data_IF_958415471808
#
_entry.id   IF_958415471808
#
_cell.length_a   1.000
_cell.length_b   1.000
_cell.length_c   1.000
_cell.angle_alpha   90.00
_cell.angle_beta   90.00
_cell.angle_gamma   90.00
#
_symmetry.space_group_name_H-M   'P 1'
#
loop_
_entity.id
_entity.type
_entity.pdbx_description
1 polymer ?
#
# COMPACT_ATOMS: atom_id res chain seq x y z
N UNK A 1 0.50 12.12 -17.64
CA UNK A 1 -0.91 12.23 -16.84
C UNK A 1 -0.64 11.07 -15.85
N UNK A 2 -1.11 11.54 -14.64
CA UNK A 2 -0.75 10.68 -13.37
C UNK A 2 -2.15 10.62 -13.13
N UNK A 3 -3.20 9.52 -13.53
CA UNK A 3 -4.07 9.29 -12.62
C UNK A 3 -4.37 9.33 -11.55
N UNK A 4 -4.79 10.20 -10.37
CA UNK A 4 -4.95 9.44 -9.49
C UNK A 4 -6.16 9.68 -8.95
N UNK A 5 -6.38 8.33 -9.03
CA UNK A 5 -7.62 7.41 -8.65
C UNK A 5 -7.37 5.93 -8.01
N UNK A 6 -7.22 6.45 -6.89
CA UNK A 6 -6.83 4.96 -5.93
C UNK A 6 -8.28 5.03 -5.55
N UNK A 7 -8.84 4.06 -6.28
CA UNK A 7 -10.12 3.38 -6.21
C UNK A 7 -9.92 2.46 -4.67
N UNK A 8 -11.12 2.26 -4.09
CA UNK A 8 -12.19 1.85 -3.04
C UNK A 8 -11.11 0.43 -3.27
N UNK A 9 -10.76 -0.57 -4.48
CA UNK A 9 -10.15 -2.17 -4.40
C UNK A 9 -8.65 -1.80 -4.24
N UNK A 10 -7.64 -0.48 -4.78
CA UNK A 10 -6.22 -0.11 -4.37
C UNK A 10 -6.33 -0.48 -2.98
N UNK A 11 -6.79 -0.30 -2.17
CA UNK A 11 -7.20 0.11 -0.95
C UNK A 11 -7.17 -1.07 0.05
N UNK A 12 -8.27 -2.11 -0.41
CA UNK A 12 -8.50 -3.11 -0.15
C UNK A 12 -7.40 -4.21 -0.49
N UNK A 13 -7.31 -4.46 -1.87
CA UNK A 13 -5.55 -5.16 -2.50
C UNK A 13 -4.20 -4.46 -1.46
N UNK A 14 -4.43 -3.07 -1.35
CA UNK A 14 -3.11 -3.22 -0.42
C UNK A 14 -3.60 -3.87 1.05
N UNK A 15 -4.60 -3.67 1.58
CA UNK A 15 -4.63 -4.32 3.10
C UNK A 15 -4.61 -5.72 3.15
N UNK A 16 -5.20 -6.36 1.89
CA UNK A 16 -5.29 -7.95 1.77
C UNK A 16 -3.55 -8.21 1.75
N UNK A 17 -2.46 -7.48 0.70
CA UNK A 17 -0.96 -8.02 1.25
C UNK A 17 -0.57 -7.49 1.96
N UNK A 18 -0.83 -6.77 3.34
CA UNK A 18 -0.40 -6.44 4.32
C UNK A 18 -0.81 -7.51 5.41
N UNK A 19 -2.12 -8.09 5.39
CA UNK A 19 -2.22 -9.25 6.09
C UNK A 19 -1.72 -10.65 5.92
N UNK A 20 -1.67 -10.48 3.82
CA UNK A 20 -1.40 -12.00 3.47
C UNK A 20 0.46 -12.18 3.52
N UNK A 21 0.93 -11.21 3.77
CA UNK A 21 2.62 -10.43 3.34
C UNK A 21 3.01 -10.02 4.72
N UNK A 22 2.54 -9.67 6.21
CA UNK A 22 3.20 -8.85 7.01
C UNK A 22 5.00 -8.48 7.24
N UNK A 23 5.47 -9.59 6.38
CA UNK A 23 6.79 -9.06 6.23
C UNK A 23 7.36 -8.38 5.11
N UNK A 24 6.31 -8.07 4.12
CA UNK A 24 6.25 -7.12 3.41
C UNK A 24 6.73 -5.67 3.34
N UNK A 25 7.92 -5.38 2.78
CA UNK A 25 8.41 -3.85 3.04
C UNK A 25 7.21 -2.92 2.16
N UNK A 26 7.33 -2.34 2.45
CA UNK A 26 7.00 -0.54 1.40
C UNK A 26 7.19 -0.92 0.17
N UNK A 27 8.84 -0.86 -0.15
CA UNK A 27 9.11 -1.03 -1.43
C UNK A 27 8.56 -2.17 -2.31
N UNK A 28 8.32 -3.41 -1.54
CA UNK A 28 7.78 -4.67 -1.99
C UNK A 28 6.41 -4.36 -2.96
N UNK A 29 5.38 -4.01 -1.51
CA UNK A 29 4.16 -3.23 -2.11
C UNK A 29 3.93 -2.62 -3.16
N UNK A 30 4.60 -1.20 -3.27
CA UNK A 30 4.73 -0.32 -4.08
C UNK A 30 5.19 -1.40 -5.20
N UNK A 31 5.90 -2.44 -5.77
CA UNK A 31 6.34 -3.14 -6.69
C UNK A 31 5.41 -3.75 -7.06
N UNK A 32 4.90 -4.46 -6.01
CA UNK A 32 3.50 -5.55 -6.56
C UNK A 32 2.24 -4.36 -6.76
N UNK A 33 2.12 -3.47 -6.29
CA UNK A 33 1.27 -2.60 -6.75
C UNK A 33 1.34 -1.52 -8.45
N UNK A 34 2.54 -2.08 -8.14
CA UNK A 34 3.17 -1.15 -9.42
C UNK A 34 2.66 0.32 -9.39
N UNK A 35 3.40 0.60 -7.96
CA UNK A 35 2.96 2.03 -7.64
C UNK A 35 4.23 2.89 -6.66
N UNK A 36 4.48 4.04 -6.47
CA UNK A 36 5.57 4.37 -5.79
C UNK A 36 5.25 4.45 -4.53
N UNK A 37 6.56 4.10 -3.71
CA UNK A 37 6.39 3.81 -2.16
C UNK A 37 5.62 5.37 -1.76
N UNK A 38 5.74 6.38 -2.26
CA UNK A 38 5.11 7.85 -1.25
C UNK A 38 3.72 7.21 -1.62
N UNK A 39 3.29 7.07 -3.08
CA UNK A 39 1.63 6.63 -2.90
C UNK A 39 1.36 5.55 -2.13
N UNK A 40 1.98 4.36 -1.80
CA UNK A 40 1.78 3.33 -0.90
C UNK A 40 1.63 4.04 0.64
N UNK A 41 2.87 4.80 1.13
CA UNK A 41 2.42 5.34 2.50
C UNK A 41 1.38 6.60 2.57
N UNK A 42 1.05 7.19 1.79
CA UNK A 42 0.01 8.18 1.79
C UNK A 42 -1.15 7.17 1.77
N UNK A 43 -1.37 5.99 1.06
CA UNK A 43 -2.72 5.31 1.30
C UNK A 43 -2.56 4.31 2.65
N UNK A 44 -1.31 4.15 3.64
CA UNK A 44 -1.42 3.27 4.17
C UNK A 44 -1.55 4.47 5.27
N UNK A 45 -1.10 5.55 5.19
CA UNK A 45 -1.47 6.66 6.34
C UNK A 45 -3.10 7.22 6.89
N UNK A 46 -3.53 7.23 5.06
CA UNK A 46 -4.73 7.59 4.77
C UNK A 46 -5.90 7.21 5.72
N UNK A 47 -5.69 5.90 4.61
CA UNK A 47 -6.63 4.54 4.87
C UNK A 47 -6.61 3.78 6.36
N UNK A 48 -5.51 4.15 7.45
CA UNK A 48 -5.04 3.77 7.78
C UNK A 48 -4.73 2.20 8.42
N UNK A 49 -4.18 2.00 7.65
CA UNK A 49 -4.22 0.29 7.04
C UNK A 49 -2.96 -0.25 8.27
N UNK A 50 -3.17 -1.53 8.05
CA UNK A 50 -2.70 -2.82 9.64
C UNK A 50 -1.41 -2.94 8.95
N UNK A 51 -0.52 -2.04 8.37
CA UNK A 51 1.15 -2.29 7.83
C UNK A 51 2.11 -2.00 9.08
N UNK A 52 2.40 -3.13 9.59
CA UNK A 52 4.11 -3.34 10.39
C UNK A 52 5.23 -2.43 9.61
N UNK A 53 5.21 -1.50 10.59
CA UNK A 53 6.10 -0.41 9.76
C UNK A 53 7.40 -0.62 10.72
N UNK A 54 7.93 -1.68 10.01
CA UNK A 54 8.97 -2.23 10.77
C UNK A 54 9.89 -0.96 10.60
N UNK A 55 11.03 -0.99 11.22
CA UNK A 55 11.83 0.20 12.14
C UNK A 55 13.12 -0.46 11.55
#
# INVERSE_FOLDING_TARGET
>A
MYVNRCSKNDVEYLRSLCIRHPDYKMTQLAKEMDREVSDIFMMIRDYDLPYQWKK
#
